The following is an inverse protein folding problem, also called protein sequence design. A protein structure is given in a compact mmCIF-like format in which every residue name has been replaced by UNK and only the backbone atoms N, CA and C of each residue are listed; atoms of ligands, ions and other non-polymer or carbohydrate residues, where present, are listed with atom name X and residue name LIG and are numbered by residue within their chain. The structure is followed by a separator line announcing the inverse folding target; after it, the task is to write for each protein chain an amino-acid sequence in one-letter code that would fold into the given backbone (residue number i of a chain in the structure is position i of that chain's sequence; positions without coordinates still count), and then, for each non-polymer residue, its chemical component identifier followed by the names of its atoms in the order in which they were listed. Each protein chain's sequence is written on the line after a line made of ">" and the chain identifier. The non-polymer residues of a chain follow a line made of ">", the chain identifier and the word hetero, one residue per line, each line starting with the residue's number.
data_IF_537326008297
#
_entry.id   IF_537326008297
#
_cell.length_a   1.000
_cell.length_b   1.000
_cell.length_c   1.000
_cell.angle_alpha   90.00
_cell.angle_beta   90.00
_cell.angle_gamma   90.00
#
_symmetry.space_group_name_H-M   'P 1'
#
loop_
_entity.id
_entity.type
_entity.pdbx_description
1 polymer ?
#
# COMPACT_ATOMS: atom_id res chain seq x y z
N UNK A 1 14.74 34.37 13.12
CA UNK A 1 15.75 34.71 12.65
C UNK A 1 17.09 34.38 12.49
N UNK A 2 17.28 34.05 14.01
CA UNK A 2 18.66 33.16 14.06
C UNK A 2 18.59 31.77 13.21
N UNK A 3 17.88 30.58 13.57
CA UNK A 3 17.91 29.30 13.26
C UNK A 3 17.76 29.67 10.80
N UNK A 4 16.83 30.36 10.74
CA UNK A 4 16.68 30.88 9.33
C UNK A 4 18.12 31.69 8.71
N UNK A 5 18.96 32.24 9.09
CA UNK A 5 20.40 32.78 8.50
C UNK A 5 21.27 31.50 8.82
N UNK A 6 21.21 30.80 9.53
CA UNK A 6 21.99 29.28 9.65
C UNK A 6 21.89 28.42 8.47
N UNK A 7 20.43 28.15 8.65
CA UNK A 7 20.25 27.28 7.61
C UNK A 7 20.29 27.29 6.18
N UNK A 8 20.38 28.60 6.08
CA UNK A 8 20.47 29.60 4.43
C UNK A 8 22.02 29.61 4.35
N UNK A 9 22.99 29.76 5.70
CA UNK A 9 24.36 30.05 5.32
C UNK A 9 24.82 28.46 4.80
N UNK A 10 23.89 27.35 5.61
CA UNK A 10 24.21 25.80 5.37
C UNK A 10 23.75 25.85 4.04
N UNK A 11 22.84 25.87 3.46
CA UNK A 11 22.18 26.10 1.97
C UNK A 11 23.23 26.21 0.94
N UNK A 12 23.96 27.57 0.91
CA UNK A 12 24.81 28.07 0.19
C UNK A 12 25.86 27.07 0.71
N UNK A 13 26.29 26.54 1.60
CA UNK A 13 27.86 26.10 1.68
C UNK A 13 27.64 24.70 1.01
N UNK A 14 26.33 24.09 0.72
CA UNK A 14 26.07 22.71 0.04
C UNK A 14 25.42 22.60 -1.01
N UNK A 15 24.64 24.07 -1.83
CA UNK A 15 23.84 23.94 -2.95
C UNK A 15 24.88 25.23 -3.76
N UNK A 16 26.22 24.82 -4.68
CA UNK A 16 26.47 25.54 -5.43
C UNK A 16 25.11 26.67 -6.28
N UNK A 17 25.44 27.60 -6.85
CA UNK A 17 24.63 28.13 -8.24
C UNK A 17 24.42 27.34 -9.00
N UNK A 18 23.17 27.47 -9.45
CA UNK A 18 22.48 25.93 -10.24
C UNK A 18 21.30 25.49 -9.62
N UNK A 19 21.19 24.28 -10.62
CA UNK A 19 19.58 23.33 -10.25
C UNK A 19 20.17 21.53 -10.06
N UNK A 20 19.88 21.52 -8.96
CA UNK A 20 20.28 20.23 -8.58
C UNK A 20 19.23 19.00 -8.61
N UNK A 21 19.09 17.72 -8.82
CA UNK A 21 18.05 17.01 -9.37
C UNK A 21 18.45 16.06 -8.64
N UNK A 22 17.38 15.00 -7.53
CA UNK A 22 17.13 13.55 -7.47
C UNK A 22 16.14 13.14 -7.55
N UNK A 23 15.92 12.03 -7.79
CA UNK A 23 14.94 11.08 -7.82
C UNK A 23 14.70 9.72 -6.94
N UNK A 24 13.86 9.37 -6.13
CA UNK A 24 13.79 8.16 -5.48
C UNK A 24 12.72 7.84 -5.92
N UNK A 25 11.94 6.61 -5.71
CA UNK A 25 11.03 5.64 -5.75
C UNK A 25 10.06 5.09 -5.09
N UNK A 26 9.10 4.97 -4.85
CA UNK A 26 8.24 3.41 -4.13
C UNK A 26 7.89 3.00 -5.09
N UNK A 27 7.90 1.12 -4.81
CA UNK A 27 7.75 0.18 -5.26
C UNK A 27 6.10 0.23 -6.29
N UNK A 28 5.38 0.41 -4.88
CA UNK A 28 3.60 -0.03 -5.47
C UNK A 28 2.72 1.06 -4.31
N UNK A 29 1.82 1.52 -4.97
CA UNK A 29 0.59 1.72 -4.12
C UNK A 29 -0.28 0.50 -3.75
N UNK A 30 0.01 -0.78 -3.83
CA UNK A 30 -0.66 -1.85 -3.11
C UNK A 30 -2.25 -2.00 -3.61
N UNK A 31 -2.21 -1.29 -5.19
CA UNK A 31 -3.48 -1.41 -5.90
C UNK A 31 -2.65 -1.19 -7.58
N UNK A 32 -1.92 -2.20 -7.70
CA UNK A 32 -1.43 -2.26 -9.29
C UNK A 32 -1.02 -1.34 -9.84
N UNK A 33 -0.39 -0.01 -8.75
CA UNK A 33 0.07 1.69 -9.53
C UNK A 33 1.05 1.18 -9.01
N UNK A 34 2.49 0.98 -9.45
CA UNK A 34 3.79 1.62 -9.44
C UNK A 34 5.14 1.23 -10.55
N UNK A 35 6.40 1.50 -10.70
CA UNK A 35 6.64 2.18 -9.19
C UNK A 35 6.12 3.58 -9.62
N UNK A 36 6.34 4.41 -8.25
CA UNK A 36 5.85 5.87 -8.04
C UNK A 36 7.61 6.82 -7.73
N UNK A 37 7.22 8.00 -8.81
CA UNK A 37 9.09 8.47 -8.43
C UNK A 37 8.65 9.93 -8.10
N UNK A 38 9.71 10.14 -6.66
CA UNK A 38 9.10 11.60 -6.06
C UNK A 38 10.61 12.05 -6.37
N UNK A 39 10.41 13.05 -7.24
CA UNK A 39 11.61 14.04 -8.18
C UNK A 39 11.37 15.24 -7.36
N UNK A 40 12.43 15.75 -7.08
CA UNK A 40 12.92 16.85 -6.40
C UNK A 40 14.17 17.66 -7.24
N UNK A 41 13.85 18.87 -7.46
CA UNK A 41 14.77 20.02 -7.67
C UNK A 41 15.21 21.02 -6.72
N UNK A 42 16.50 21.40 -6.63
CA UNK A 42 17.05 22.27 -5.72
C UNK A 42 17.46 23.59 -6.58
N UNK A 43 17.09 24.85 -6.63
CA UNK A 43 18.11 25.99 -7.33
C UNK A 43 18.47 26.83 -6.54
N UNK A 44 19.32 26.92 -6.48
CA UNK A 44 20.56 28.02 -5.83
C UNK A 44 20.43 29.36 -6.94
N UNK A 45 20.10 30.28 -7.01
CA UNK A 45 20.20 32.21 -8.36
C UNK A 45 21.38 32.42 -7.61
N UNK A 46 22.10 33.03 -8.58
CA UNK A 46 23.22 33.90 -8.73
C UNK A 46 23.39 34.78 -6.81
N UNK A 47 21.66 35.42 -6.62
CA UNK A 47 21.66 36.20 -5.45
C UNK A 47 20.95 35.38 -4.23
N UNK A 48 21.47 34.30 -4.06
CA UNK A 48 21.40 33.23 -3.16
C UNK A 48 19.80 33.19 -2.92
N UNK A 49 19.27 33.09 -3.62
CA UNK A 49 17.42 32.18 -3.56
C UNK A 49 17.54 31.02 -3.36
N UNK A 50 16.99 30.47 -2.98
CA UNK A 50 16.73 28.90 -2.93
C UNK A 50 14.91 29.02 -3.26
N UNK A 51 15.06 27.65 -4.46
CA UNK A 51 13.67 27.18 -4.80
C UNK A 51 13.81 26.08 -4.98
N UNK A 52 12.44 25.28 -4.13
CA UNK A 52 12.61 24.06 -3.98
C UNK A 52 11.48 23.63 -5.09
N UNK A 53 11.23 22.54 -6.13
CA UNK A 53 10.47 22.39 -6.85
C UNK A 53 10.44 20.49 -6.79
N UNK A 54 8.90 20.14 -6.71
CA UNK A 54 8.77 19.08 -6.40
C UNK A 54 7.35 18.77 -7.26
N UNK A 55 7.18 19.89 -8.28
CA UNK A 55 6.01 19.84 -9.30
C UNK A 55 6.28 18.29 -10.43
N UNK A 56 7.31 17.69 -10.43
CA UNK A 56 7.51 16.84 -11.62
C UNK A 56 7.88 15.58 -10.95
N UNK A 57 6.74 15.48 -9.56
CA UNK A 57 6.80 14.53 -9.12
C UNK A 57 5.59 14.02 -9.68
N UNK A 58 5.53 12.09 -9.36
CA UNK A 58 4.13 11.50 -10.09
C UNK A 58 3.03 11.65 -9.59
N UNK A 59 1.85 11.53 -10.34
CA UNK A 59 0.30 11.63 -10.07
C UNK A 59 -0.01 10.69 -8.86
N UNK A 60 -0.70 11.67 -7.92
CA UNK A 60 -1.41 10.96 -6.59
C UNK A 60 -2.14 9.29 -6.81
N UNK A 61 -1.14 8.96 -6.66
CA UNK A 61 -1.96 6.93 -6.41
C UNK A 61 -3.12 6.85 -6.16
N UNK A 62 -3.87 5.92 -6.97
CA UNK A 62 -5.42 5.31 -6.13
C UNK A 62 -5.05 4.64 -4.76
N UNK A 63 -3.86 3.82 -4.66
CA UNK A 63 -3.26 3.54 -3.43
C UNK A 63 -2.89 4.00 -1.94
N UNK A 64 -2.51 4.04 -0.91
CA UNK A 64 -2.73 4.69 0.10
C UNK A 64 -1.30 5.52 0.58
N UNK A 65 -1.15 5.32 -0.59
CA UNK A 65 1.04 6.05 -0.10
C UNK A 65 0.94 7.62 -0.49
N UNK A 66 -0.24 7.88 -1.16
CA UNK A 66 0.05 9.54 -1.25
C UNK A 66 0.38 9.96 0.11
N UNK A 67 0.82 11.38 0.08
CA UNK A 67 1.88 11.98 1.27
C UNK A 67 0.83 13.92 0.93
N UNK A 68 0.05 14.31 1.41
CA UNK A 68 -0.11 15.67 1.71
C UNK A 68 0.98 16.33 2.43
N UNK A 69 1.36 16.77 1.70
CA UNK A 69 3.29 17.34 2.14
C UNK A 69 2.93 18.99 2.36
N UNK A 70 2.77 19.75 3.85
CA UNK A 70 2.65 21.34 3.96
C UNK A 70 3.98 21.71 3.02
N UNK A 71 3.96 22.77 2.77
CA UNK A 71 5.01 23.61 2.18
C UNK A 71 6.25 23.28 2.79
N UNK A 72 6.46 23.77 4.07
CA UNK A 72 7.32 23.90 5.40
C UNK A 72 8.02 22.62 5.16
N UNK A 73 7.55 21.30 5.07
CA UNK A 73 8.33 20.43 5.69
C UNK A 73 9.59 19.94 4.57
N UNK A 74 10.47 20.95 3.77
CA UNK A 74 11.48 20.26 3.11
C UNK A 74 12.21 21.27 3.37
N UNK A 75 11.69 22.68 3.86
CA UNK A 75 12.78 24.11 4.48
C UNK A 75 13.47 23.07 6.18
N UNK A 76 11.95 22.38 6.47
CA UNK A 76 12.08 21.71 8.33
C UNK A 76 13.05 20.48 7.95
N UNK A 77 12.50 19.65 6.98
CA UNK A 77 13.52 18.81 7.20
C UNK A 77 15.29 18.80 6.51
N UNK A 78 15.77 19.94 5.52
CA UNK A 78 16.54 20.49 5.72
C UNK A 78 17.52 21.39 6.92
N UNK A 79 16.49 22.10 7.87
CA UNK A 79 16.94 22.79 8.94
C UNK A 79 17.52 21.10 10.50
N UNK A 80 16.54 20.03 10.38
CA UNK A 80 16.75 19.32 11.22
C UNK A 80 17.92 18.17 10.36
N UNK A 81 18.38 18.25 9.08
CA UNK A 81 19.78 18.07 8.81
C UNK A 81 20.87 18.20 9.51
N UNK A 82 20.99 19.98 9.00
CA UNK A 82 22.49 20.45 8.88
C UNK A 82 22.19 20.91 10.77
N UNK A 83 21.25 21.20 11.32
CA UNK A 83 21.15 21.87 12.62
C UNK A 83 21.28 20.30 14.01
N UNK A 84 21.06 19.04 12.77
CA UNK A 84 21.23 18.10 13.54
C UNK A 84 23.04 17.43 14.46
N UNK A 85 23.06 17.27 15.53
CA UNK A 85 24.37 17.14 16.03
C UNK A 85 24.94 18.16 16.95
N UNK A 86 24.44 20.06 16.61
CA UNK A 86 24.22 20.47 17.70
C UNK A 86 23.91 20.99 18.49
N UNK A 87 23.52 19.97 20.23
CA UNK A 87 22.89 20.69 20.61
C UNK A 87 22.46 22.02 21.73
N UNK A 88 23.32 23.09 21.00
CA UNK A 88 22.81 24.59 21.23
C UNK A 88 21.85 24.99 20.37
N UNK A 89 21.34 24.15 18.99
CA UNK A 89 20.80 24.54 17.66
C UNK A 89 19.19 24.00 18.57
N UNK A 90 17.68 24.63 18.01
CA UNK A 90 17.07 24.11 18.01
C UNK A 90 16.29 24.05 16.86
N UNK A 91 15.45 23.29 16.07
CA UNK A 91 14.85 23.06 14.92
C UNK A 91 13.12 23.82 15.37
N UNK A 92 12.97 25.37 14.65
CA UNK A 92 11.65 25.72 14.90
C UNK A 92 11.42 26.10 13.51
N UNK A 93 10.15 27.29 13.34
CA UNK A 93 9.96 27.80 11.97
C UNK A 93 11.04 28.57 10.94
N UNK A 94 12.32 29.10 11.53
CA UNK A 94 13.39 29.73 11.01
C UNK A 94 13.54 28.63 9.74
N UNK A 95 13.69 27.34 10.18
CA UNK A 95 14.01 26.39 8.85
C UNK A 95 13.04 26.48 7.95
N UNK A 96 11.44 26.32 7.71
CA UNK A 96 10.43 26.33 7.20
C UNK A 96 10.66 27.83 5.83
N UNK A 97 11.04 28.88 6.87
CA UNK A 97 11.27 30.18 6.30
C UNK A 97 12.86 30.11 5.36
N UNK A 98 13.52 29.10 5.39
CA UNK A 98 15.11 29.33 4.86
C UNK A 98 15.00 29.67 2.98
N UNK A 99 13.45 28.87 2.81
CA UNK A 99 13.17 28.71 1.37
C UNK A 99 12.28 29.84 0.86
N UNK A 100 12.79 30.53 -0.76
CA UNK A 100 12.31 31.55 -0.61
C UNK A 100 10.70 30.90 -1.57
N UNK A 101 10.72 29.66 -2.43
CA UNK A 101 9.95 29.25 -2.94
C UNK A 101 10.19 27.39 -2.98
N UNK A 102 8.82 27.47 -2.52
CA UNK A 102 8.02 25.86 -3.08
C UNK A 102 7.00 25.71 -3.37
N UNK A 103 7.75 25.00 -4.73
CA UNK A 103 6.64 24.09 -5.87
C UNK A 103 6.41 23.19 -5.60
N UNK A 104 5.22 22.88 -5.16
CA UNK A 104 4.02 21.73 -5.24
C UNK A 104 3.04 21.86 -6.28
N UNK A 105 2.76 20.50 -7.25
CA UNK A 105 1.62 20.39 -8.00
C UNK A 105 0.67 19.60 -7.63
N UNK A 106 -0.66 20.48 -7.42
CA UNK A 106 -1.81 19.77 -6.80
C UNK A 106 -2.20 18.36 -8.12
N UNK A 107 -2.53 17.46 -7.16
CA UNK A 107 -3.01 16.28 -7.98
C UNK A 107 -1.72 15.20 -8.07
N UNK A 108 -0.18 15.80 -7.32
CA UNK A 108 0.76 14.89 -7.57
C UNK A 108 0.73 13.98 -5.76
N UNK A 109 1.69 12.78 -6.09
CA UNK A 109 2.03 12.17 -4.79
C UNK A 109 2.08 12.82 -3.95
N UNK A 110 2.68 14.16 -3.87
CA UNK A 110 2.74 15.21 -2.54
C UNK A 110 2.11 16.17 -2.64
N UNK A 111 0.89 16.12 -3.00
CA UNK A 111 -0.44 17.55 -3.08
C UNK A 111 -1.48 17.07 -3.93
N UNK A 112 -1.65 15.51 -3.36
CA UNK A 112 -2.92 14.86 -3.81
C UNK A 112 -4.42 15.74 -3.61
N UNK A 113 -5.26 15.72 -4.13
CA UNK A 113 -6.66 16.12 -3.75
C UNK A 113 -8.01 14.99 -3.19
N UNK A 114 -8.43 15.29 -2.42
CA UNK A 114 -9.55 14.81 -1.96
C UNK A 114 -10.12 14.28 -3.16
N UNK A 115 -10.69 12.70 -2.91
CA UNK A 115 -10.60 12.00 -1.27
C UNK A 115 -9.70 11.03 -1.49
N UNK A 116 -7.88 11.40 -2.13
CA UNK A 116 -6.88 10.31 -2.15
C UNK A 116 -6.75 9.52 -1.23
N UNK A 117 -6.61 8.94 -0.66
CA UNK A 117 -5.94 7.86 0.24
C UNK A 117 -4.31 8.38 1.40
N UNK A 118 -4.50 8.08 2.29
CA UNK A 118 -3.12 8.47 2.62
C UNK A 118 -2.75 7.55 3.63
N UNK A 119 -3.19 6.72 3.76
CA UNK A 119 -3.30 5.46 4.76
C UNK A 119 -1.57 4.68 5.21
N UNK A 120 -0.96 5.08 4.24
CA UNK A 120 0.01 4.73 4.20
C UNK A 120 2.06 5.72 3.69
N UNK A 121 1.01 6.90 4.13
CA UNK A 121 1.66 8.16 3.91
C UNK A 121 3.09 8.07 4.82
N UNK A 122 3.59 7.27 5.86
CA UNK A 122 4.50 7.37 6.68
C UNK A 122 5.90 6.77 5.27
N UNK A 123 5.26 5.64 4.60
CA UNK A 123 6.38 5.29 3.73
C UNK A 123 6.54 6.59 2.93
N UNK A 124 6.18 7.08 2.06
CA UNK A 124 6.36 8.03 1.29
C UNK A 124 6.92 9.06 2.13
N UNK A 125 6.92 9.49 3.34
CA UNK A 125 7.45 10.11 4.08
C UNK A 125 8.97 10.00 4.16
N UNK A 126 9.44 8.52 4.44
CA UNK A 126 10.53 8.27 4.54
C UNK A 126 11.30 8.36 3.41
N UNK A 127 10.82 7.97 1.81
CA UNK A 127 10.98 7.98 0.55
C UNK A 127 11.33 9.50 0.40
N UNK A 128 10.35 11.02 0.93
CA UNK A 128 10.51 12.25 0.62
C UNK A 128 11.91 12.00 1.76
N UNK A 129 12.57 11.98 2.74
CA UNK A 129 13.55 12.11 3.34
C UNK A 129 14.82 11.64 2.77
N UNK A 130 14.74 10.48 2.38
CA UNK A 130 15.71 9.66 1.33
C UNK A 130 15.96 10.72 0.32
N UNK A 131 14.82 11.02 -0.56
CA UNK A 131 15.46 12.18 -1.25
C UNK A 131 16.14 13.80 -1.02
N UNK A 132 15.56 13.88 -0.06
CA UNK A 132 16.21 15.33 -0.05
C UNK A 132 17.54 14.91 0.11
N UNK A 133 18.40 13.76 1.30
CA UNK A 133 19.83 13.39 0.89
C UNK A 133 20.23 12.91 -0.24
N UNK A 134 19.44 12.47 -0.88
CA UNK A 134 20.07 12.51 -2.54
C UNK A 134 20.05 13.78 -2.88
N UNK A 135 19.23 14.37 -2.81
CA UNK A 135 19.69 16.13 -3.32
C UNK A 135 21.49 16.29 -2.37
N UNK A 136 21.34 16.53 -1.08
CA UNK A 136 22.87 16.78 -0.40
C UNK A 136 23.76 16.07 -1.11
N UNK A 137 23.71 14.71 -1.38
CA UNK A 137 24.83 14.08 -1.85
C UNK A 137 25.12 14.35 -3.35
N UNK A 138 24.23 15.12 -4.18
CA UNK A 138 24.62 14.63 -5.59
C UNK A 138 24.93 16.45 -5.82
N UNK A 139 24.97 17.57 -4.95
CA UNK A 139 25.35 18.40 -4.50
C UNK A 139 26.73 18.39 -3.97
N UNK A 140 27.02 17.60 -4.05
CA UNK A 140 28.70 16.90 -3.50
C UNK A 140 28.90 17.43 -2.28
N UNK A 141 28.02 17.10 -1.39
CA UNK A 141 27.95 17.47 -0.02
C UNK A 141 27.87 15.87 0.75
N UNK A 142 28.34 15.54 1.24
CA UNK A 142 28.09 13.92 2.28
C UNK A 142 27.13 14.08 3.04
N UNK A 143 26.03 13.47 2.65
CA UNK A 143 24.63 13.07 3.38
C UNK A 143 24.48 11.67 3.28
N UNK A 144 23.79 11.05 4.82
CA UNK A 144 23.31 9.68 5.07
C UNK A 144 22.38 9.07 3.94
N UNK A 145 22.86 7.67 3.14
CA UNK A 145 22.36 7.10 2.45
C UNK A 145 20.97 6.73 2.59
N UNK A 146 20.20 5.93 1.87
CA UNK A 146 18.56 5.34 2.11
C UNK A 146 18.74 4.83 3.11
N UNK A 147 17.42 4.65 3.44
CA UNK A 147 17.17 3.88 3.97
C UNK A 147 15.47 3.52 4.25
N UNK A 148 14.49 2.61 4.61
CA UNK A 148 13.16 2.79 4.17
C UNK A 148 12.66 2.00 5.79
N UNK A 149 12.60 2.88 6.31
CA UNK A 149 11.57 2.84 7.87
C UNK A 149 9.94 3.03 7.47
N UNK A 150 8.98 2.92 8.49
CA UNK A 150 7.53 2.47 8.72
C UNK A 150 7.35 0.94 7.71
N UNK A 151 8.10 -0.15 8.02
CA UNK A 151 7.93 -1.50 7.84
C UNK A 151 6.59 -1.80 9.10
N UNK A 152 5.57 -2.47 8.61
CA UNK A 152 4.19 -2.33 9.77
C UNK A 152 3.52 -3.88 9.58
N UNK A 153 3.98 -5.07 10.16
CA UNK A 153 2.69 -6.41 9.91
C UNK A 153 1.53 -6.17 11.09
N UNK A 154 0.55 -6.40 10.52
CA UNK A 154 -0.95 -6.43 10.73
C UNK A 154 -1.17 -7.62 10.82
N UNK A 155 -2.12 -8.59 11.91
CA UNK A 155 -2.11 -9.73 11.71
C UNK A 155 -4.20 -9.52 12.83
N UNK A 156 -5.17 -9.57 11.95
CA UNK A 156 -6.07 -9.39 12.57
C UNK A 156 -6.89 -10.92 12.18
N UNK A 157 -7.49 -11.13 13.19
CA UNK A 157 -8.48 -12.44 13.54
C UNK A 157 -9.09 -12.68 15.18
N UNK A 158 -9.70 -13.87 15.25
CA UNK A 158 -10.49 -14.37 16.26
C UNK A 158 -10.27 -15.00 17.04
N UNK A 159 -9.27 -15.59 18.13
CA UNK A 159 -9.12 -16.66 19.32
C UNK A 159 -9.99 -16.83 20.13
N UNK A 160 -10.61 -17.73 20.93
CA UNK A 160 -10.80 -18.08 21.65
C UNK A 160 -12.27 -17.03 21.61
N UNK A 161 -12.70 -16.93 20.77
CA UNK A 161 -14.35 -16.03 20.36
C UNK A 161 -14.13 -14.89 20.42
N UNK A 162 -12.89 -13.74 20.72
CA UNK A 162 -12.76 -12.83 20.63
C UNK A 162 -11.83 -12.19 19.42
N UNK A 163 -12.54 -10.74 19.26
CA UNK A 163 -10.94 -10.56 18.58
C UNK A 163 -10.20 -10.08 18.53
N UNK A 164 -8.83 -9.84 17.53
CA UNK A 164 -7.58 -9.22 18.01
C UNK A 164 -7.04 -8.77 16.54
N UNK A 165 -6.17 -7.56 16.89
CA UNK A 165 -5.49 -6.81 15.93
C UNK A 165 -3.90 -6.58 16.83
N UNK A 166 -2.85 -7.03 16.33
CA UNK A 166 -1.72 -7.58 16.49
C UNK A 166 -1.54 -5.95 15.36
N UNK A 167 -0.56 -5.18 15.76
CA UNK A 167 -0.01 -4.40 14.69
C UNK A 167 1.34 -4.52 15.37
N UNK A 168 2.16 -4.67 14.59
CA UNK A 168 3.64 -5.09 15.25
C UNK A 168 4.72 -3.74 14.25
N UNK A 169 5.28 -3.08 14.60
CA UNK A 169 6.74 -2.27 13.95
C UNK A 169 7.49 -2.85 13.63
N UNK A 170 8.12 -3.39 13.04
CA UNK A 170 9.90 -3.65 12.50
C UNK A 170 10.57 -3.07 12.39
N UNK A 171 11.87 -2.98 12.71
CA UNK A 171 13.28 -2.08 13.10
C UNK A 171 13.93 -2.73 11.60
N UNK A 172 14.13 -1.06 11.49
CA UNK A 172 14.64 -1.29 9.93
C UNK A 172 16.74 -1.21 9.90
N UNK A 173 17.33 -1.32 8.95
CA UNK A 173 18.34 -0.83 8.75
C UNK A 173 18.74 0.79 8.25
N UNK A 174 19.23 1.31 8.95
CA UNK A 174 19.11 2.71 8.53
C UNK A 174 20.50 3.15 7.61
N UNK A 175 20.41 3.86 6.87
CA UNK A 175 21.64 4.12 5.87
C UNK A 175 22.53 4.55 6.14
N UNK A 176 24.00 3.73 5.59
CA UNK A 176 25.30 4.50 6.17
C UNK A 176 25.06 5.99 6.15
N UNK A 177 25.86 7.23 7.24
CA UNK A 177 26.55 8.46 7.41
C UNK A 177 27.32 8.92 6.61
N UNK A 178 28.20 9.51 6.53
CA UNK A 178 29.19 10.31 6.28
C UNK A 178 30.30 9.79 6.99
N UNK A 179 30.06 9.69 8.15
CA UNK A 179 31.05 9.49 9.36
C UNK A 179 31.10 8.08 10.07
N UNK A 180 29.94 7.20 10.31
CA UNK A 180 30.03 5.96 10.65
C UNK A 180 29.02 5.05 10.09
N UNK A 181 28.80 3.44 10.02
CA UNK A 181 27.71 3.12 9.69
C UNK A 181 26.24 3.18 10.29
N UNK A 182 25.44 2.81 9.46
CA UNK A 182 24.15 2.95 9.47
C UNK A 182 23.89 1.75 11.12
N UNK A 183 22.57 2.40 11.41
CA UNK A 183 22.35 2.02 12.69
C UNK A 183 21.45 0.99 12.36
N UNK A 184 21.91 0.19 12.92
CA UNK A 184 21.12 -1.61 12.89
C UNK A 184 20.01 -1.52 13.85
N UNK A 185 18.43 -2.08 12.91
CA UNK A 185 17.46 -2.62 13.78
C UNK A 185 16.79 -1.60 14.41
N UNK A 186 16.64 -0.49 13.99
CA UNK A 186 15.88 0.62 14.40
C UNK A 186 14.78 1.11 13.57
N UNK A 187 13.24 1.18 14.44
CA UNK A 187 12.29 1.52 13.90
C UNK A 187 12.29 3.31 13.11
N UNK A 188 11.42 3.93 13.82
CA UNK A 188 11.80 5.54 13.75
C UNK A 188 11.69 6.34 14.58
N UNK A 189 12.36 6.96 15.19
CA UNK A 189 12.57 8.17 16.55
C UNK A 189 11.76 7.74 17.78
N UNK A 190 12.71 7.79 18.77
CA UNK A 190 12.00 7.19 20.14
C UNK A 190 10.79 6.40 20.18
N UNK A 191 10.62 5.36 19.14
CA UNK A 191 10.22 3.90 19.64
C UNK A 191 10.71 2.79 20.02
N UNK A 192 10.27 2.08 21.05
CA UNK A 192 10.65 0.99 21.56
C UNK A 192 10.12 -0.17 20.77
N UNK A 193 10.59 -1.28 20.40
CA UNK A 193 10.13 -2.67 19.92
C UNK A 193 8.89 -2.85 21.31
N UNK A 194 8.21 -3.94 21.04
CA UNK A 194 7.19 -4.29 21.98
C UNK A 194 8.30 -5.69 22.69
N UNK A 195 8.41 -5.99 23.86
CA UNK A 195 8.74 -7.14 24.46
C UNK A 195 8.05 -8.40 23.91
N UNK A 196 9.11 -9.46 23.65
CA UNK A 196 8.46 -11.06 22.85
C UNK A 196 7.09 -11.33 24.20
N UNK A 197 7.44 -11.65 25.39
CA UNK A 197 6.53 -11.80 26.36
C UNK A 197 5.49 -10.70 26.38
N UNK A 198 5.82 -9.42 26.17
CA UNK A 198 4.07 -8.81 25.98
C UNK A 198 3.04 -9.14 24.54
N UNK A 199 4.10 -9.81 23.51
CA UNK A 199 3.37 -9.77 22.39
C UNK A 199 2.72 -11.30 22.57
N UNK A 200 3.16 -12.01 22.79
CA UNK A 200 2.70 -13.66 23.34
C UNK A 200 1.95 -13.65 24.07
N UNK A 201 1.93 -12.70 25.27
CA UNK A 201 0.27 -12.99 25.91
C UNK A 201 -0.29 -11.97 25.53
N UNK A 202 -0.76 -10.75 24.74
CA UNK A 202 -1.49 -9.98 24.70
C UNK A 202 -2.73 -10.76 22.93
N UNK A 203 -1.69 -11.50 22.08
CA UNK A 203 -2.06 -11.84 20.93
C UNK A 203 -2.19 -13.38 20.50
N UNK A 204 -2.53 -14.22 19.89
CA UNK A 204 -3.06 -15.81 19.64
C UNK A 204 -1.72 -15.48 18.71
N UNK A 205 -0.31 -15.36 18.83
CA UNK A 205 1.18 -15.90 18.21
C UNK A 205 1.78 -16.05 19.09
N UNK A 206 2.63 -17.13 18.44
CA UNK A 206 4.15 -17.20 18.97
C UNK A 206 5.87 -16.44 18.14
N UNK A 207 6.26 -16.25 18.72
CA UNK A 207 7.74 -15.19 18.07
C UNK A 207 9.11 -16.39 17.96
N UNK A 208 8.78 -17.12 16.64
CA UNK A 208 9.83 -18.14 16.64
C UNK A 208 11.27 -17.60 16.74
N UNK A 209 11.51 -16.41 15.96
CA UNK A 209 12.66 -15.62 15.55
C UNK A 209 12.70 -14.69 16.05
N UNK A 210 13.20 -13.61 16.53
CA UNK A 210 13.84 -11.99 16.43
C UNK A 210 15.32 -11.77 16.63
N UNK A 211 15.90 -11.63 15.63
CA UNK A 211 17.38 -11.66 15.36
C UNK A 211 17.94 -10.43 14.39
N UNK A 212 18.73 -9.73 13.99
CA UNK A 212 19.72 -9.30 13.20
C UNK A 212 19.44 -10.15 12.23
N UNK A 213 19.29 -9.33 10.73
CA UNK A 213 19.14 -9.81 9.56
C UNK A 213 20.66 -9.58 9.04
N UNK A 214 21.43 -10.34 9.16
CA UNK A 214 22.92 -10.26 8.91
C UNK A 214 23.37 -10.51 7.44
N UNK A 215 23.66 -9.10 7.30
CA UNK A 215 24.42 -9.02 5.51
C UNK A 215 23.28 -8.31 4.61
N UNK A 216 22.11 -8.06 5.51
CA UNK A 216 21.43 -7.24 5.13
C UNK A 216 21.52 -5.56 4.37
N UNK A 217 22.54 -5.41 5.70
CA UNK A 217 22.83 -3.89 5.30
C UNK A 217 24.28 -3.29 3.86
N UNK A 218 23.79 -2.06 3.58
CA UNK A 218 24.42 -1.94 2.16
C UNK A 218 25.97 -2.00 2.19
N UNK A 219 27.10 -2.10 1.61
CA UNK A 219 28.20 -2.70 1.80
C UNK A 219 28.74 -0.96 1.26
N UNK A 220 29.47 -0.53 1.75
CA UNK A 220 30.82 0.54 1.87
C UNK A 220 31.49 1.34 3.23
N UNK A 221 32.29 1.86 2.71
CA UNK A 221 33.27 1.94 3.37
C UNK A 221 32.93 2.57 5.00
N UNK A 222 31.37 2.96 5.13
CA UNK A 222 30.78 2.88 6.19
C UNK A 222 29.67 1.50 5.64
N UNK A 223 28.93 0.72 6.12
CA UNK A 223 28.03 -0.20 5.99
C UNK A 223 26.83 0.68 6.46
N UNK A 224 25.24 0.04 5.37
CA UNK A 224 24.50 0.52 6.34
C UNK A 224 24.34 -0.36 7.41
N UNK A 225 22.95 -0.09 7.91
CA UNK A 225 22.56 -0.83 9.14
C UNK A 225 21.90 -1.85 8.47
N UNK A 226 21.84 -3.00 9.00
CA UNK A 226 21.13 -4.49 9.03
C UNK A 226 19.85 -4.18 9.53
N UNK A 227 18.88 -5.04 8.96
CA UNK A 227 17.40 -4.69 8.98
C UNK A 227 17.29 -5.42 10.30
N UNK A 228 16.00 -6.41 10.29
CA UNK A 228 15.73 -7.73 11.36
C UNK A 228 14.44 -8.69 10.37
N UNK A 229 15.11 -10.14 11.22
CA UNK A 229 14.28 -11.10 10.62
C UNK A 229 13.26 -11.56 11.91
N UNK A 230 11.95 -11.23 11.70
CA UNK A 230 10.59 -11.44 12.38
C UNK A 230 9.66 -12.30 12.41
N UNK A 231 9.79 -13.86 12.76
CA UNK A 231 9.08 -14.83 12.40
C UNK A 231 7.89 -15.08 13.53
N UNK A 232 6.71 -15.74 12.84
CA UNK A 232 5.39 -16.00 14.11
C UNK A 232 4.95 -16.98 13.78
N UNK A 233 4.91 -18.13 14.42
CA UNK A 233 3.36 -19.09 14.16
C UNK A 233 1.80 -18.18 14.75
N UNK A 234 1.35 -17.94 14.02
CA UNK A 234 -0.27 -17.57 13.99
C UNK A 234 -1.28 -18.83 14.94
N UNK A 235 -1.03 -18.57 16.15
CA UNK A 235 -2.33 -19.35 16.34
C UNK A 235 -3.70 -19.86 16.59
N UNK A 236 -4.25 -18.40 16.04
CA UNK A 236 -5.60 -18.37 15.56
C UNK A 236 -5.80 -19.40 14.06
N UNK A 237 -7.10 -19.99 14.18
CA UNK A 237 -7.61 -20.78 13.56
C UNK A 237 -7.68 -20.20 11.85
N UNK A 238 -8.24 -18.76 12.34
CA UNK A 238 -8.07 -18.16 10.82
C UNK A 238 -7.60 -16.53 11.20
N UNK A 239 -7.05 -16.10 10.23
CA UNK A 239 -6.52 -14.72 10.34
C UNK A 239 -6.15 -14.29 9.06
N UNK A 240 -6.18 -12.83 8.57
CA UNK A 240 -5.81 -11.79 7.91
C UNK A 240 -4.19 -11.21 8.40
N UNK A 241 -3.52 -11.63 7.54
CA UNK A 241 -2.43 -11.01 7.68
C UNK A 241 -1.99 -9.64 6.19
N UNK A 242 -1.59 -8.81 6.82
CA UNK A 242 -1.40 -7.42 5.70
C UNK A 242 0.18 -6.80 6.66
N UNK A 243 1.00 -7.03 5.42
CA UNK A 243 2.36 -6.20 5.66
C UNK A 243 2.15 -4.65 5.10
N UNK A 244 2.59 -3.99 5.68
CA UNK A 244 3.15 -2.29 5.42
C UNK A 244 4.59 -2.61 4.84
N UNK A 245 5.32 -2.69 3.48
CA UNK A 245 6.44 -2.37 3.39
C UNK A 245 6.61 -1.87 2.05
N UNK A 246 8.14 -1.54 1.85
CA UNK A 246 8.90 -0.78 0.82
C UNK A 246 9.99 -1.30 0.38
N UNK A 247 10.90 -1.16 -0.69
CA UNK A 247 11.69 -1.92 -0.58
C UNK A 247 12.25 -3.35 -1.20
N UNK A 248 11.01 -3.55 -1.73
CA UNK A 248 10.99 -5.13 -2.25
C UNK A 248 11.47 -5.44 -3.56
N UNK A 249 11.39 -3.81 -4.16
CA UNK A 249 11.83 -3.96 -5.94
C UNK A 249 12.41 -2.47 -5.87
N UNK A 250 12.43 -1.69 -5.65
CA UNK A 250 13.33 -0.63 -5.01
C UNK A 250 14.30 -0.52 -4.03
N UNK A 251 15.28 -1.15 -3.62
CA UNK A 251 16.02 -1.32 -2.71
C UNK A 251 17.07 0.05 -2.49
N UNK A 252 17.04 0.58 -1.34
CA UNK A 252 17.70 1.49 -0.60
C UNK A 252 18.81 1.76 -1.35
N UNK A 253 19.33 2.52 -1.74
CA UNK A 253 20.92 3.36 -2.67
C UNK A 253 21.25 3.96 -1.79
N UNK A 254 23.03 3.03 -2.14
CA UNK A 254 24.15 3.77 -1.96
C UNK A 254 24.59 4.79 -1.92
N UNK A 255 25.60 5.68 -1.43
CA UNK A 255 25.76 6.92 -1.83
C UNK A 255 28.18 7.22 -2.16
N UNK A 256 28.48 8.06 -2.49
CA UNK A 256 29.84 8.26 -2.77
C UNK A 256 30.83 6.61 -2.70
N UNK A 257 29.84 5.57 -4.07
CA UNK A 257 30.29 4.51 -4.09
C UNK A 257 30.26 3.37 -3.21
N UNK A 258 29.31 3.32 -2.27
CA UNK A 258 28.62 2.30 -1.97
C UNK A 258 27.50 1.82 -2.62
N UNK A 259 27.19 0.45 -2.41
CA UNK A 259 26.14 0.04 -2.33
C UNK A 259 24.81 -0.11 -1.78
N UNK A 260 23.92 -0.44 -2.53
CA UNK A 260 22.20 -0.60 -2.18
C UNK A 260 22.43 -1.47 -1.11
N UNK A 261 21.32 -1.46 0.48
CA UNK A 261 21.21 -2.07 1.49
C UNK A 261 20.15 -3.54 0.35
N UNK A 262 19.81 -4.66 1.26
CA UNK A 262 19.16 -5.44 0.80
C UNK A 262 17.66 -5.16 0.84
N UNK A 263 17.03 -5.88 -0.12
CA UNK A 263 15.32 -6.15 -0.72
C UNK A 263 14.66 -6.86 1.21
N UNK A 264 13.47 -6.17 1.57
CA UNK A 264 12.20 -6.44 2.30
C UNK A 264 11.69 -7.83 1.57
N UNK A 265 11.25 -8.77 2.31
CA UNK A 265 10.79 -9.90 2.20
C UNK A 265 10.01 -10.52 3.00
N UNK A 266 8.38 -10.91 2.83
CA UNK A 266 7.30 -11.38 3.82
C UNK A 266 7.46 -12.58 2.95
N UNK A 267 7.40 -13.80 4.00
CA UNK A 267 7.35 -15.04 3.72
C UNK A 267 6.28 -16.02 4.91
N UNK A 268 5.32 -16.59 3.48
CA UNK A 268 4.32 -17.19 4.79
C UNK A 268 4.90 -18.65 4.23
N UNK A 269 5.05 -19.70 5.95
CA UNK A 269 5.45 -21.22 6.00
C UNK A 269 6.83 -21.29 5.79
N UNK A 270 7.55 -20.14 5.99
CA UNK A 270 9.25 -20.73 5.87
C UNK A 270 9.66 -22.09 6.49
N UNK A 271 10.28 -22.83 5.53
CA UNK A 271 10.79 -24.28 5.28
C UNK A 271 9.74 -25.24 5.15
N UNK A 272 8.86 -24.80 4.66
CA UNK A 272 7.89 -26.03 5.09
C UNK A 272 7.65 -26.14 3.67
N UNK A 273 6.94 -27.37 2.93
CA UNK A 273 6.40 -27.67 1.70
C UNK A 273 5.70 -26.66 0.87
N UNK A 274 4.24 -25.90 1.56
CA UNK A 274 3.95 -24.68 1.46
C UNK A 274 4.56 -23.20 1.69
N UNK A 275 5.63 -23.22 1.74
CA UNK A 275 6.58 -22.06 1.63
C UNK A 275 6.08 -20.82 0.54
N UNK A 276 5.68 -19.80 0.51
CA UNK A 276 5.61 -18.38 -0.33
C UNK A 276 5.72 -17.64 0.03
N UNK A 277 6.77 -16.93 -0.88
CA UNK A 277 6.78 -15.33 -1.00
C UNK A 277 5.31 -14.59 -0.88
N UNK A 278 5.21 -13.31 -0.43
CA UNK A 278 4.46 -12.63 -0.39
C UNK A 278 4.78 -11.63 -1.27
N UNK A 279 3.96 -11.82 -2.88
CA UNK A 279 4.66 -10.53 -3.70
C UNK A 279 3.71 -9.03 -3.28
N UNK A 280 4.51 -8.31 -3.48
CA UNK A 280 4.45 -6.78 -3.68
C UNK A 280 2.40 -7.09 -4.02
N UNK A 281 1.40 -6.25 -3.19
CA UNK A 281 0.56 -6.44 -3.87
C UNK A 281 0.15 -5.48 -4.63
N UNK A 282 0.05 -6.34 -6.22
CA UNK A 282 -0.97 -5.98 -7.11
C UNK A 282 -1.56 -6.54 -7.56
N UNK A 283 -2.64 -6.33 -8.30
CA UNK A 283 -3.66 -7.39 -8.71
C UNK A 283 -4.51 -8.06 -8.13
N UNK A 284 -4.72 -7.44 -6.63
CA UNK A 284 -5.53 -7.97 -6.01
C UNK A 284 -7.17 -7.73 -6.26
N UNK A 285 -7.87 -8.63 -5.99
CA UNK A 285 -9.60 -8.40 -5.92
C UNK A 285 -9.99 -8.50 -4.62
N UNK A 286 -10.89 -7.21 -4.01
CA UNK A 286 -11.24 -6.99 -2.70
C UNK A 286 -12.67 -7.42 -3.13
N UNK A 287 -13.26 -8.06 -2.04
CA UNK A 287 -14.76 -8.22 -1.79
C UNK A 287 -15.79 -7.25 -2.05
N UNK A 288 -16.50 -7.84 -3.22
CA UNK A 288 -17.86 -7.19 -3.77
C UNK A 288 -18.91 -6.73 -2.85
N UNK A 289 -18.77 -7.09 -1.81
CA UNK A 289 -19.97 -6.92 -0.44
C UNK A 289 -19.47 -7.10 0.85
N UNK A 290 -19.89 -6.94 1.86
CA UNK A 290 -20.05 -7.10 3.22
C UNK A 290 -20.60 -8.46 3.70
N UNK A 291 -20.33 -9.82 4.19
CA UNK A 291 -21.25 -10.45 4.21
C UNK A 291 -20.59 -12.14 4.63
N UNK A 292 -20.64 -13.32 4.47
CA UNK A 292 -20.29 -14.87 5.04
C UNK A 292 -19.73 -15.45 3.31
N UNK A 293 -18.98 -15.85 2.80
CA UNK A 293 -18.66 -16.68 2.07
C UNK A 293 -19.37 -17.60 2.03
N UNK A 294 -20.28 -18.03 1.11
CA UNK A 294 -21.07 -19.23 1.41
C UNK A 294 -20.60 -20.43 -0.14
N UNK A 295 -19.72 -20.16 -0.68
CA UNK A 295 -19.06 -21.27 -1.82
C UNK A 295 -18.28 -20.71 -2.71
N UNK A 296 -17.26 -21.25 -2.89
CA UNK A 296 -15.89 -21.26 -4.18
C UNK A 296 -15.87 -22.27 -5.03
N UNK A 297 -16.40 -21.95 -6.31
CA UNK A 297 -16.16 -23.29 -7.11
C UNK A 297 -16.29 -22.44 -8.78
N UNK A 298 -16.18 -23.25 -9.17
CA UNK A 298 -16.35 -23.29 -10.52
C UNK A 298 -17.96 -23.03 -10.93
N UNK A 299 -18.52 -21.71 -11.37
CA UNK A 299 -19.42 -21.82 -12.06
C UNK A 299 -19.45 -20.88 -13.56
N UNK A 300 -20.34 -20.78 -14.61
CA UNK A 300 -20.48 -20.31 -15.48
C UNK A 300 -20.79 -19.17 -15.64
N UNK A 301 -19.99 -17.80 -15.89
CA UNK A 301 -20.70 -16.34 -15.45
C UNK A 301 -21.87 -15.95 -16.19
N UNK A 302 -22.82 -15.49 -16.10
CA UNK A 302 -24.08 -15.40 -16.71
C UNK A 302 -24.04 -14.90 -18.06
N UNK A 303 -24.96 -15.21 -19.61
CA UNK A 303 -25.13 -15.64 -20.58
C UNK A 303 -24.98 -14.12 -21.01
N UNK A 304 -26.02 -13.44 -20.62
CA UNK A 304 -25.97 -11.71 -20.89
C UNK A 304 -24.83 -11.01 -20.79
N UNK A 305 -23.66 -11.72 -20.44
CA UNK A 305 -22.63 -10.73 -20.30
C UNK A 305 -21.53 -11.43 -21.45
N UNK A 306 -21.86 -12.16 -22.50
CA UNK A 306 -20.99 -12.41 -23.50
C UNK A 306 -19.35 -12.91 -22.87
N UNK A 307 -19.58 -13.35 -22.24
CA UNK A 307 -17.69 -14.10 -21.06
C UNK A 307 -17.85 -15.67 -22.43
N UNK A 308 -18.49 -16.04 -22.64
CA UNK A 308 -18.36 -17.54 -22.73
C UNK A 308 -19.11 -18.64 -22.20
N UNK A 309 -19.14 -19.64 -22.44
CA UNK A 309 -19.91 -21.04 -21.49
C UNK A 309 -18.38 -21.24 -20.86
N UNK A 310 -17.23 -21.07 -20.90
CA UNK A 310 -16.05 -21.96 -20.00
C UNK A 310 -16.75 -21.69 -18.69
N UNK A 311 -16.61 -22.15 -17.46
CA UNK A 311 -16.53 -22.00 -16.22
C UNK A 311 -15.38 -21.13 -15.36
N UNK A 312 -15.73 -20.57 -14.58
CA UNK A 312 -14.91 -19.54 -13.89
C UNK A 312 -15.08 -19.59 -12.99
N UNK A 313 -13.88 -19.54 -12.16
CA UNK A 313 -13.83 -19.40 -9.94
C UNK A 313 -15.15 -18.11 -9.59
N UNK A 314 -15.87 -18.65 -9.08
CA UNK A 314 -16.56 -17.95 -8.52
C UNK A 314 -16.36 -18.07 -6.93
N UNK A 315 -16.81 -16.67 -6.62
CA UNK A 315 -16.47 -16.16 -4.78
C UNK A 315 -18.25 -15.90 -4.64
N UNK A 316 -18.96 -17.08 -3.68
CA UNK A 316 -20.21 -16.66 -3.72
C UNK A 316 -20.62 -16.15 -2.11
N UNK A 317 -20.44 -14.48 -1.93
CA UNK A 317 -21.03 -13.71 -0.90
C UNK A 317 -22.31 -13.51 -1.07
N UNK A 318 -22.85 -14.41 0.79
CA UNK A 318 -23.72 -14.09 1.01
C UNK A 318 -24.34 -12.74 2.59
N UNK A 319 -25.36 -11.72 2.00
CA UNK A 319 -25.22 -10.96 3.00
C UNK A 319 -26.44 -11.07 3.87
N UNK A 320 -26.90 -11.15 4.73
CA UNK A 320 -27.99 -11.32 5.85
C UNK A 320 -28.31 -9.51 5.79
N UNK A 321 -29.87 -9.77 6.36
CA UNK A 321 -30.34 -8.01 6.78
C UNK A 321 -29.44 -7.27 7.27
N UNK A 322 -28.52 -8.20 8.47
CA UNK A 322 -27.49 -7.10 9.26
C UNK A 322 -26.51 -6.30 8.80
N UNK A 323 -25.89 -7.35 7.52
CA UNK A 323 -24.68 -6.55 6.87
C UNK A 323 -24.85 -5.14 6.43
N UNK A 324 -24.24 -4.58 5.36
CA UNK A 324 -24.22 -3.42 4.79
C UNK A 324 -24.33 -4.30 3.28
N UNK A 325 -25.74 -3.42 2.87
CA UNK A 325 -25.99 -3.52 1.16
C UNK A 325 -25.15 -3.31 0.32
N UNK A 326 -24.40 -2.13 0.34
CA UNK A 326 -23.89 -1.69 -0.35
C UNK A 326 -22.82 -2.49 -1.21
N UNK A 327 -22.34 -2.14 -2.39
CA UNK A 327 -21.80 -3.34 -3.48
C UNK A 327 -20.72 -2.24 -4.04
N UNK A 328 -19.45 -3.04 -3.74
CA UNK A 328 -18.10 -2.19 -4.14
C UNK A 328 -17.52 -3.44 -5.47
N UNK A 329 -16.75 -2.09 -6.33
CA UNK A 329 -15.81 -2.48 -7.20
C UNK A 329 -15.58 -3.74 -6.63
N UNK A 330 -14.77 -4.81 -7.13
CA UNK A 330 -13.91 -5.58 -6.63
C UNK A 330 -12.29 -5.28 -7.45
N UNK A 331 -12.37 -5.08 -8.48
CA UNK A 331 -11.14 -4.36 -8.42
C UNK A 331 -10.79 -3.09 -9.80
N UNK A 332 -10.24 -2.29 -9.83
CA UNK A 332 -9.78 -1.14 -11.08
C UNK A 332 -10.15 -1.75 -12.43
N UNK A 333 -11.30 -1.32 -12.94
CA UNK A 333 -11.67 -1.62 -14.32
C UNK A 333 -12.60 -0.63 -14.97
N UNK A 334 -12.70 -0.62 -16.39
CA UNK A 334 -13.90 -0.33 -17.18
C UNK A 334 -15.16 -1.12 -17.22
N UNK A 335 -16.08 -0.72 -17.20
CA UNK A 335 -17.41 -1.09 -17.08
C UNK A 335 -17.34 -1.31 -18.63
N UNK A 336 -17.47 -3.15 -18.96
CA UNK A 336 -17.52 -2.95 -20.15
C UNK A 336 -19.27 -3.42 -20.52
N UNK A 337 -19.75 -3.57 -19.46
CA UNK A 337 -21.15 -4.08 -19.86
C UNK A 337 -22.36 -4.22 -18.74
N UNK A 338 -23.60 -3.86 -18.82
CA UNK A 338 -23.89 -3.87 -17.16
C UNK A 338 -25.20 -4.93 -18.13
N UNK A 339 -25.80 -5.91 -17.66
CA UNK A 339 -26.99 -6.72 -17.71
C UNK A 339 -27.99 -6.76 -16.54
N UNK A 340 -28.63 -6.34 -16.98
CA UNK A 340 -30.05 -6.55 -15.87
C UNK A 340 -31.17 -7.25 -16.20
N UNK A 341 -31.31 -8.48 -15.42
CA UNK A 341 -32.42 -9.71 -16.25
C UNK A 341 -33.68 -9.75 -14.71
N UNK A 342 -34.88 -9.61 -14.99
CA UNK A 342 -35.75 -9.33 -14.42
C UNK A 342 -36.72 -10.65 -13.59
N UNK A 343 -36.35 -11.22 -12.53
CA UNK A 343 -36.47 -12.28 -12.13
C UNK A 343 -37.58 -12.73 -11.05
N UNK A 344 -37.60 -14.04 -10.10
CA UNK A 344 -38.30 -14.40 -9.29
C UNK A 344 -37.61 -13.67 -7.68
N UNK A 345 -37.96 -14.35 -6.47
CA UNK A 345 -37.89 -13.92 -4.98
C UNK A 345 -37.51 -15.32 -4.48
N UNK A 346 -36.49 -15.90 -4.81
CA UNK A 346 -36.09 -17.04 -4.13
C UNK A 346 -35.67 -16.51 -2.85
N UNK A 347 -34.79 -17.60 -2.11
CA UNK A 347 -33.61 -17.31 -1.15
C UNK A 347 -32.34 -17.40 -1.33
N UNK A 348 -31.85 -16.32 -1.50
CA UNK A 348 -30.12 -16.06 -2.20
C UNK A 348 -29.14 -16.99 -1.89
N UNK A 349 -29.68 -17.69 -0.75
CA UNK A 349 -28.57 -18.90 -0.32
C UNK A 349 -28.54 -20.43 -0.99
N UNK A 350 -29.59 -20.64 -2.11
CA UNK A 350 -29.63 -21.52 -2.72
C UNK A 350 -29.11 -21.46 -3.97
N UNK A 351 -28.11 -22.49 -4.91
CA UNK A 351 -27.57 -22.21 -6.36
C UNK A 351 -28.45 -21.74 -6.92
N UNK A 352 -29.47 -22.44 -6.99
CA UNK A 352 -30.74 -22.35 -7.74
C UNK A 352 -31.27 -20.98 -8.16
N UNK A 353 -31.32 -20.35 -6.67
CA UNK A 353 -31.98 -18.81 -6.81
C UNK A 353 -30.72 -17.69 -8.08
N UNK A 354 -29.51 -18.15 -8.39
CA UNK A 354 -29.32 -17.57 -9.06
C UNK A 354 -29.78 -17.50 -10.96
N UNK A 355 -30.28 -18.35 -11.24
CA UNK A 355 -30.90 -18.44 -12.73
C UNK A 355 -32.28 -17.61 -12.43
N UNK A 356 -32.76 -18.03 -12.14
CA UNK A 356 -34.52 -17.56 -11.34
C UNK A 356 -34.65 -16.18 -11.39
N UNK A 357 -34.01 -15.76 -9.88
CA UNK A 357 -33.64 -14.38 -9.10
C UNK A 357 -33.54 -13.14 -9.70
N UNK A 358 -34.33 -11.86 -9.63
CA UNK A 358 -34.26 -10.61 -10.06
C UNK A 358 -32.40 -10.90 -9.78
N UNK A 359 -31.52 -10.31 -11.38
CA UNK A 359 -29.89 -9.86 -10.90
C UNK A 359 -29.38 -8.94 -11.55
N UNK A 360 -28.51 -8.35 -11.35
CA UNK A 360 -28.10 -7.00 -12.30
C UNK A 360 -26.44 -7.46 -12.35
N UNK A 361 -25.53 -7.83 -13.30
CA UNK A 361 -24.56 -8.50 -13.66
C UNK A 361 -23.59 -7.16 -14.25
N UNK A 362 -22.36 -7.00 -13.66
CA UNK A 362 -21.11 -6.45 -14.20
C UNK A 362 -20.53 -6.65 -15.13
N UNK A 363 -19.81 -6.61 -16.06
CA UNK A 363 -18.42 -7.01 -16.99
C UNK A 363 -17.68 -5.55 -16.61
N UNK A 364 -16.52 -6.31 -15.80
CA UNK A 364 -15.14 -5.18 -15.83
C UNK A 364 -13.80 -5.83 -16.78
N UNK A 365 -13.53 -4.52 -17.79
CA UNK A 365 -12.08 -4.73 -18.26
C UNK A 365 -11.16 -4.42 -17.60
N UNK A 366 -10.13 -5.25 -17.07
CA UNK A 366 -9.07 -4.62 -16.50
C UNK A 366 -7.87 -4.10 -18.10
N UNK A 367 -6.57 -3.53 -17.56
CA UNK A 367 -6.12 -2.96 -17.93
C UNK A 367 -4.54 -4.22 -18.73
N UNK A 368 -5.02 -5.33 -18.49
CA UNK A 368 -3.80 -6.27 -18.77
C UNK A 368 -5.37 -7.20 -19.78
N UNK A 369 -6.11 -7.09 -20.06
CA UNK A 369 -6.95 -7.26 -20.88
C UNK A 369 -7.89 -8.38 -20.17
N UNK A 370 -7.90 -9.05 -19.22
CA UNK A 370 -8.54 -9.69 -18.15
C UNK A 370 -9.49 -9.46 -18.25
N UNK A 371 -10.86 -9.88 -18.02
CA UNK A 371 -12.38 -9.77 -17.49
C UNK A 371 -12.81 -10.31 -16.49
N UNK A 372 -13.21 -9.41 -15.50
CA UNK A 372 -13.76 -10.07 -14.21
C UNK A 372 -15.73 -9.71 -14.42
N UNK A 373 -16.06 -10.65 -13.72
CA UNK A 373 -17.37 -10.35 -13.63
C UNK A 373 -18.12 -9.79 -12.06
N UNK A 374 -19.02 -9.02 -11.68
CA UNK A 374 -19.70 -9.26 -10.34
C UNK A 374 -20.75 -9.14 -10.38
N UNK A 375 -21.87 -10.15 -9.77
CA UNK A 375 -23.13 -10.19 -10.21
C UNK A 375 -24.08 -10.02 -8.90
N UNK A 376 -24.67 -8.98 -8.72
CA UNK A 376 -25.68 -8.36 -8.25
C UNK A 376 -27.17 -9.16 -7.63
N UNK A 377 -27.28 -10.41 -6.60
CA UNK A 377 -28.39 -11.24 -6.51
C UNK A 377 -29.53 -10.79 -5.60
N UNK A 378 -30.89 -10.50 -6.04
CA UNK A 378 -31.76 -10.43 -4.84
C UNK A 378 -32.25 -11.12 -4.54
N UNK A 379 -32.53 -11.70 -3.19
CA UNK A 379 -33.12 -12.42 -2.51
C UNK A 379 -34.58 -12.38 -1.95
N UNK A 380 -35.03 -13.43 -1.30
CA UNK A 380 -36.30 -13.40 -0.78
C UNK A 380 -37.20 -12.26 -0.34
N UNK A 381 -36.78 -11.52 0.31
CA UNK A 381 -37.15 -10.05 0.53
C UNK A 381 -36.28 -8.48 -0.52
N UNK A 382 -35.93 -9.44 -0.79
CA UNK A 382 -35.10 -7.84 -1.86
C UNK A 382 -35.73 -7.79 -2.62
N UNK A 383 -36.40 -6.28 -2.78
CA UNK A 383 -37.54 -5.83 -4.03
C UNK A 383 -36.96 -4.96 -5.17
N UNK A 384 -35.51 -4.91 -4.75
CA UNK A 384 -34.63 -3.85 -5.71
C UNK A 384 -33.48 -3.83 -5.90
N UNK A 385 -32.80 -4.13 -7.29
CA UNK A 385 -30.86 -3.86 -6.98
C UNK A 385 -31.28 -2.57 -8.30
N UNK A 386 -30.13 -1.60 -7.04
CA UNK A 386 -29.60 -0.34 -7.70
C UNK A 386 -28.59 -0.40 -8.12
N UNK A 387 -28.30 0.02 -9.42
CA UNK A 387 -26.79 0.36 -10.15
C UNK A 387 -26.57 1.08 -10.01
N UNK A 388 -25.48 2.06 -9.62
CA UNK A 388 -25.53 3.66 -9.77
C UNK A 388 -24.25 3.90 -10.95
N UNK A 389 -24.02 2.74 -11.29
CA UNK A 389 -22.66 3.30 -12.26
C UNK A 389 -22.83 2.79 -14.03
N UNK A 390 -22.45 3.70 -14.86
CA UNK A 390 -22.39 3.42 -16.10
C UNK A 390 -21.73 2.18 -17.32
N UNK A 391 -22.29 2.03 -18.64
CA UNK A 391 -21.10 1.50 -19.43
C UNK A 391 -20.18 2.62 -20.35
N UNK A 392 -18.70 2.11 -20.09
CA UNK A 392 -17.77 2.87 -20.62
C UNK A 392 -16.83 3.86 -19.17
N UNK A 393 -17.52 3.54 -18.22
CA UNK A 393 -17.15 4.42 -16.57
C UNK A 393 -16.18 3.70 -16.22
N UNK A 394 -14.81 4.13 -15.63
CA UNK A 394 -14.22 4.10 -15.05
C UNK A 394 -14.15 3.92 -13.38
N UNK A 395 -13.81 2.76 -12.54
CA UNK A 395 -13.97 2.12 -11.30
C UNK A 395 -12.52 1.76 -10.69
N UNK A 396 -12.78 2.22 -9.38
CA UNK A 396 -11.42 2.05 -8.61
C UNK A 396 -11.52 1.07 -7.71
N UNK A 397 -10.79 0.17 -7.15
CA UNK A 397 -11.13 -0.62 -6.59
C UNK A 397 -11.63 -0.59 -5.23
N UNK A 398 -12.76 -1.22 -5.21
CA UNK A 398 -13.52 -0.66 -3.58
C UNK A 398 -14.66 0.47 -3.82
N UNK A 399 -14.63 1.17 -5.05
CA UNK A 399 -15.42 2.00 -5.24
C UNK A 399 -16.65 1.29 -5.21
N UNK A 400 -17.62 2.19 -4.93
CA UNK A 400 -19.40 1.79 -4.58
C UNK A 400 -20.01 2.22 -6.11
N UNK A 401 -20.58 0.96 -6.74
CA UNK A 401 -20.71 0.83 -7.83
C UNK A 401 -22.67 0.55 -7.33
N UNK A 402 -22.87 -0.05 -6.68
CA UNK A 402 -24.32 -0.26 -6.32
C UNK A 402 -24.92 -0.58 -5.09
N UNK A 403 -26.19 -1.03 -5.01
CA UNK A 403 -26.89 -1.45 -3.74
C UNK A 403 -27.97 -2.48 -4.16
N UNK A 404 -27.92 -3.82 -2.74
CA UNK A 404 -28.89 -4.80 -3.47
C UNK A 404 -29.88 -4.64 -1.78
N UNK A 405 -31.22 -3.86 -1.77
CA UNK A 405 -31.96 -4.00 -0.21
C UNK A 405 -32.11 -4.83 0.17
N UNK A 406 -31.70 -6.07 1.51
CA UNK A 406 -31.96 -6.76 2.29
C UNK A 406 -32.03 -7.87 1.50
N UNK A 407 -31.29 -9.46 2.56
CA UNK A 407 -31.29 -10.63 1.85
C UNK A 407 -31.06 -10.90 0.98
N UNK A 408 -29.19 -10.75 0.26
CA UNK A 408 -28.85 -10.75 -0.93
C UNK A 408 -27.80 -11.57 -0.73
N UNK A 409 -26.83 -12.14 -2.11
CA UNK A 409 -26.07 -12.30 -2.48
C UNK A 409 -25.18 -11.58 -3.90
N UNK A 410 -23.72 -11.40 -3.87
CA UNK A 410 -23.30 -11.11 -4.22
C UNK A 410 -21.95 -12.45 -4.85
N UNK A 411 -21.88 -12.35 -6.30
CA UNK A 411 -21.05 -13.41 -6.82
C UNK A 411 -19.98 -12.95 -7.49
N UNK A 412 -18.88 -13.20 -7.16
CA UNK A 412 -17.55 -12.52 -8.31
C UNK A 412 -16.80 -13.87 -9.12
N UNK A 413 -17.10 -13.50 -9.94
CA UNK A 413 -16.28 -14.57 -11.35
C UNK A 413 -14.91 -14.00 -11.20
N UNK A 414 -14.11 -14.42 -10.93
CA UNK A 414 -12.20 -14.63 -10.92
C UNK A 414 -12.03 -14.38 -12.39
N UNK A 415 -10.92 -13.59 -13.14
CA UNK A 415 -10.29 -14.60 -14.48
C UNK A 415 -9.75 -15.65 -14.10
N UNK A 416 -8.94 -16.49 -15.87
CA UNK A 416 -8.59 -17.29 -15.30
C UNK A 416 -6.73 -17.02 -14.85
N UNK A 417 -6.22 -18.23 -14.00
CA UNK A 417 -5.65 -17.72 -13.78
C UNK A 417 -5.41 -17.20 -11.80
N UNK A 418 -6.42 -16.47 -11.54
CA UNK A 418 -6.98 -16.01 -10.24
C UNK A 418 -6.80 -17.44 -9.43
N UNK A 419 -5.99 -17.12 -8.06
CA UNK A 419 -6.23 -17.68 -6.44
C UNK A 419 -6.98 -17.49 -5.64
N UNK A 420 -8.33 -17.70 -5.51
CA UNK A 420 -8.97 -17.41 -4.02
C UNK A 420 -8.11 -17.50 -2.85
N UNK A 421 -7.97 -15.77 -1.63
CA UNK A 421 -7.62 -15.54 -0.83
C UNK A 421 -8.36 -15.97 0.42
N UNK A 422 -9.49 -16.41 0.33
CA UNK A 422 -10.67 -16.22 1.22
C UNK A 422 -11.31 -18.08 0.91
N UNK A 423 -11.68 -18.76 2.56
CA UNK A 423 -12.40 -19.76 2.66
C UNK A 423 -13.77 -19.40 2.99
N UNK A 424 -14.80 -20.77 2.39
CA UNK A 424 -16.21 -20.80 2.63
C UNK A 424 -16.44 -21.03 4.21
N UNK A 425 -17.31 -20.02 4.77
CA UNK A 425 -17.71 -19.81 6.10
C UNK A 425 -16.70 -18.63 6.71
N UNK A 426 -15.57 -17.55 5.89
CA UNK A 426 -15.19 -16.62 6.33
C UNK A 426 -16.42 -15.13 6.11
N UNK A 427 -16.08 -13.92 6.95
CA UNK A 427 -16.69 -13.00 7.02
C UNK A 427 -15.91 -12.11 6.17
N UNK A 428 -16.76 -11.27 5.35
CA UNK A 428 -15.99 -10.37 4.34
C UNK A 428 -16.90 -8.53 4.83
N UNK A 429 -15.86 -8.18 4.56
CA UNK A 429 -15.97 -6.16 4.41
C UNK A 429 -15.55 -5.82 2.96
N UNK A 430 -16.99 -5.63 2.37
CA UNK A 430 -16.54 -4.92 0.83
C UNK A 430 -15.88 -3.70 0.99
N UNK A 431 -14.97 -3.60 -0.19
CA UNK A 431 -13.89 -2.72 -0.55
C UNK A 431 -12.99 -3.31 0.27
N UNK A 432 -12.79 -4.03 1.15
CA UNK A 432 -11.71 -3.87 2.54
C UNK A 432 -10.93 -5.75 2.02
N UNK A 433 -12.02 -6.10 2.04
CA UNK A 433 -11.49 -8.09 2.51
C UNK A 433 -11.04 -8.66 0.94
N UNK A 434 -9.52 -8.62 1.19
CA UNK A 434 -8.83 -9.49 -0.23
C UNK A 434 -9.66 -10.71 -0.48
N UNK A 435 -9.83 -11.09 -1.43
CA UNK A 435 -10.93 -12.67 -1.93
C UNK A 435 -9.88 -13.30 -2.67
N UNK A 436 -9.16 -12.32 -3.53
CA UNK A 436 -8.19 -13.26 -4.78
C UNK A 436 -7.03 -12.16 -5.37
N UNK A 437 -6.18 -13.03 -5.85
CA UNK A 437 -5.38 -12.31 -6.33
C UNK A 437 -4.88 -12.80 -7.80
N UNK A 438 -4.39 -12.00 -8.77
CA UNK A 438 -4.63 -12.36 -10.32
C UNK A 438 -2.83 -12.95 -10.02
N UNK A 439 -2.83 -14.42 -10.48
CA UNK A 439 -1.45 -14.97 -10.58
C UNK A 439 -0.60 -13.98 -11.40
N UNK A 440 0.71 -13.96 -10.84
CA UNK A 440 1.58 -13.05 -11.48
C UNK A 440 2.01 -13.75 -13.06
N UNK A 441 1.85 -13.01 -13.66
CA UNK A 441 2.44 -13.55 -15.28
C UNK A 441 3.70 -13.53 -15.07
N UNK A 442 4.47 -15.01 -15.49
CA UNK A 442 5.90 -15.39 -14.86
C UNK A 442 6.94 -14.16 -15.80
N UNK A 443 7.86 -13.59 -15.22
CA UNK A 443 8.55 -13.19 -15.68
C UNK A 443 9.14 -13.43 -16.59
N UNK A 444 9.62 -12.75 -18.24
CA UNK A 444 10.49 -13.85 -19.13
C UNK A 444 11.35 -13.52 -18.74
N UNK A 445 11.92 -14.68 -18.50
CA UNK A 445 13.24 -15.76 -18.19
C UNK A 445 14.64 -14.59 -18.83
#
# INVERSE_FOLDING_TARGET
>A
MRTETLVRQRLRETFPVGTHRFTDAIDSDGHGTGPLHIRFALTRTPDDRFIFDASETDDQAPGPVNYLMNRDVPGTAFALYFLGGDPSQVVNAGGARAFDEIILREGSLLRPRFPAPLGMRGMTMMRVLATLNGLINVAGTPAPAAHAAYVILLIRGTADGKPFLLSDGLGVGYGARPDADGIDSVYFVAQEIYPVEFLELGYPVVLNAYSVHRDSGGPGRFRGGCGVVREYTILAEQSVLAVRIDSVVNPPWGAAGGLSGGVARAVVNPGRPDERVLPPRENVFVAPADGLVVSIEPAVPPAELGMGETPRMRVAIFLSVLDVHVNRAPIGGVVRKIAYHAGKFLSAAEDKASEENERNALLLALPGGQEVAVVQIAGLIARRILCEVAEGQTLKAGERFGIIRFGSRTDLYLPEGCVPLVAVGQRTIGGETVIAELAPVPLPV
#
